data_IF_170263783247
#
_entry.id   IF_170263783247
#
_cell.length_a   1.000
_cell.length_b   1.000
_cell.length_c   1.000
_cell.angle_alpha   90.00
_cell.angle_beta   90.00
_cell.angle_gamma   90.00
#
_symmetry.space_group_name_H-M   'P 1'
#
loop_
_entity.id
_entity.type
_entity.pdbx_description
1 polymer ?
#
# COMPACT_ATOMS: atom_id res chain seq x y z
N UNK A 1 -23.91 24.22 -2.77
CA UNK A 1 -22.66 24.66 -3.85
C UNK A 1 -21.32 24.20 -2.84
N UNK A 2 -21.34 23.49 -1.81
CA UNK A 2 -19.95 23.40 -0.86
C UNK A 2 -20.40 21.71 -1.02
N UNK A 3 -21.32 20.98 -1.59
CA UNK A 3 -20.94 19.57 -1.73
C UNK A 3 -20.65 19.49 -3.06
N UNK A 4 -20.98 20.13 -4.03
CA UNK A 4 -20.28 19.62 -5.67
C UNK A 4 -18.36 20.17 -5.51
N UNK A 5 -17.90 21.40 -4.53
CA UNK A 5 -16.89 21.40 -4.89
C UNK A 5 -16.19 20.47 -3.90
N UNK A 6 -16.79 19.77 -2.50
CA UNK A 6 -15.85 19.12 -2.02
C UNK A 6 -15.80 17.59 -2.36
N UNK A 7 -16.82 17.18 -3.74
CA UNK A 7 -16.84 15.75 -4.27
C UNK A 7 -16.26 16.08 -5.59
N UNK A 8 -16.05 17.16 -6.35
CA UNK A 8 -14.84 17.11 -7.11
C UNK A 8 -13.78 16.89 -6.67
N UNK A 9 -12.65 17.93 -5.79
CA UNK A 9 -11.81 17.52 -4.83
C UNK A 9 -11.42 16.56 -4.51
N UNK A 10 -12.81 15.49 -3.64
CA UNK A 10 -12.51 14.30 -3.68
C UNK A 10 -12.31 13.11 -4.36
N UNK A 11 -12.82 13.64 -5.63
CA UNK A 11 -12.97 12.81 -7.03
C UNK A 11 -11.80 13.15 -7.43
N UNK A 12 -10.91 13.90 -7.66
CA UNK A 12 -9.63 14.48 -7.73
C UNK A 12 -8.63 13.89 -7.15
N UNK A 13 -8.86 13.96 -5.49
CA UNK A 13 -7.72 12.96 -4.91
C UNK A 13 -7.73 11.69 -5.06
N UNK A 14 -8.90 11.31 -5.46
CA UNK A 14 -9.22 9.60 -5.34
C UNK A 14 -8.40 9.18 -6.88
N UNK A 15 -8.68 9.66 -7.98
CA UNK A 15 -8.40 9.27 -9.01
C UNK A 15 -7.31 9.95 -9.58
N UNK A 16 -6.95 11.32 -9.85
CA UNK A 16 -5.67 12.34 -10.31
C UNK A 16 -4.32 11.81 -9.10
N UNK A 17 -4.49 12.06 -8.00
CA UNK A 17 -2.92 11.91 -7.87
C UNK A 17 -2.78 10.09 -7.92
N UNK A 18 -3.20 9.17 -7.71
CA UNK A 18 -2.84 7.99 -7.59
C UNK A 18 -2.36 7.46 -8.92
N UNK A 19 -3.05 8.31 -10.18
CA UNK A 19 -2.60 7.96 -11.25
C UNK A 19 -1.44 8.20 -11.92
N UNK A 20 -1.54 9.73 -11.93
CA UNK A 20 0.25 10.58 -11.81
C UNK A 20 0.96 9.67 -11.29
N UNK A 21 0.81 9.53 -9.92
CA UNK A 21 1.61 8.81 -8.94
C UNK A 21 2.41 7.54 -9.72
N UNK A 22 1.17 6.43 -10.25
CA UNK A 22 1.43 5.12 -11.08
C UNK A 22 2.06 5.75 -12.41
N UNK A 23 1.85 6.40 -13.36
CA UNK A 23 2.55 6.55 -14.43
C UNK A 23 3.53 7.14 -14.07
N UNK A 24 4.16 8.24 -12.71
CA UNK A 24 5.61 8.55 -12.71
C UNK A 24 6.55 7.44 -12.24
N UNK A 25 5.84 6.28 -11.80
CA UNK A 25 6.78 5.09 -10.84
C UNK A 25 6.56 4.45 -12.12
N UNK A 26 6.01 4.11 -12.85
CA UNK A 26 6.13 2.93 -14.03
C UNK A 26 7.47 3.77 -14.81
N UNK A 27 7.45 4.98 -15.23
CA UNK A 27 8.46 5.66 -16.11
C UNK A 27 9.33 5.57 -15.29
N UNK A 28 9.83 5.96 -13.69
CA UNK A 28 11.21 5.48 -13.37
C UNK A 28 11.87 4.18 -12.44
N UNK A 29 10.42 3.18 -12.91
CA UNK A 29 10.84 1.90 -12.55
C UNK A 29 11.66 1.52 -13.89
N UNK A 30 11.32 2.01 -15.47
CA UNK A 30 11.26 1.20 -16.91
C UNK A 30 12.77 2.70 -16.59
N UNK A 31 13.16 3.38 -16.35
CA UNK A 31 14.47 3.65 -16.68
C UNK A 31 15.42 3.40 -15.26
N UNK A 32 15.21 3.36 -14.20
CA UNK A 32 16.26 2.37 -13.31
C UNK A 32 16.65 1.26 -13.93
N UNK A 33 15.61 0.38 -14.45
CA UNK A 33 16.04 -1.04 -14.92
C UNK A 33 16.18 -1.23 -16.30
N UNK A 34 16.34 0.54 -17.15
CA UNK A 34 17.09 0.39 -18.37
C UNK A 34 18.36 1.16 -17.99
N UNK A 35 19.26 1.81 -16.87
CA UNK A 35 20.43 2.46 -17.01
C UNK A 35 20.93 1.13 -15.83
N UNK A 36 20.41 -0.09 -14.78
CA UNK A 36 20.91 -0.98 -13.69
C UNK A 36 21.35 -2.18 -14.99
N UNK A 37 20.44 -2.04 -16.23
CA UNK A 37 20.50 -3.56 -16.93
C UNK A 37 21.60 -3.28 -17.94
N UNK A 38 21.63 -2.26 -18.22
CA UNK A 38 22.87 -1.73 -19.16
C UNK A 38 24.04 -1.67 -18.67
N UNK A 39 24.41 -1.23 -17.58
CA UNK A 39 25.19 -0.66 -16.33
C UNK A 39 26.38 -2.61 -15.87
N UNK A 40 25.21 -2.96 -15.16
CA UNK A 40 25.62 -3.99 -14.61
C UNK A 40 24.64 -4.82 -14.49
N UNK A 41 24.40 -6.12 -14.92
CA UNK A 41 23.25 -7.30 -14.99
C UNK A 41 23.40 -8.26 -13.78
N UNK A 42 24.61 -8.25 -13.23
CA UNK A 42 24.40 -9.15 -11.84
C UNK A 42 23.74 -8.36 -10.68
N UNK A 43 24.24 -6.69 -11.03
CA UNK A 43 23.91 -5.84 -9.70
C UNK A 43 21.82 -5.71 -10.05
N UNK A 44 21.42 -5.87 -11.09
CA UNK A 44 20.20 -5.77 -11.65
C UNK A 44 19.45 -7.14 -11.21
N UNK A 45 20.31 -8.29 -10.85
CA UNK A 45 20.01 -9.51 -10.71
C UNK A 45 19.46 -9.39 -8.50
N UNK A 46 20.66 -9.17 -8.16
CA UNK A 46 20.72 -8.94 -7.04
C UNK A 46 19.97 -7.58 -6.24
N UNK A 47 19.39 -6.70 -7.19
CA UNK A 47 18.11 -5.84 -6.77
C UNK A 47 16.83 -6.54 -6.74
N UNK A 48 16.93 -7.70 -7.72
CA UNK A 48 15.41 -8.22 -8.19
C UNK A 48 15.46 -9.24 -7.30
N UNK A 49 16.20 -9.51 -6.30
CA UNK A 49 16.07 -10.71 -5.30
C UNK A 49 15.31 -10.33 -4.56
N UNK A 50 15.16 -8.84 -4.27
CA UNK A 50 14.21 -8.24 -3.44
C UNK A 50 12.37 -7.84 -3.62
N UNK A 51 12.45 -7.83 -4.86
CA UNK A 51 11.22 -8.04 -5.56
C UNK A 51 10.45 -8.97 -5.53
N UNK A 52 10.54 -10.22 -5.57
CA UNK A 52 10.00 -11.48 -5.40
C UNK A 52 9.42 -11.40 -3.91
N UNK A 53 9.94 -10.69 -2.75
CA UNK A 53 9.92 -10.94 -1.49
C UNK A 53 8.59 -9.54 -1.10
N UNK A 54 8.92 -8.41 -1.72
CA UNK A 54 7.76 -7.94 -1.86
C UNK A 54 6.40 -7.73 -2.32
N UNK A 55 6.74 -8.73 -3.26
CA UNK A 55 5.15 -8.71 -4.05
C UNK A 55 4.52 -10.28 -3.68
N UNK A 56 5.19 -11.11 -2.77
CA UNK A 56 4.52 -11.66 -1.38
C UNK A 56 4.30 -11.35 -0.53
N UNK A 57 4.56 -10.53 0.56
CA UNK A 57 4.45 -9.67 1.59
C UNK A 57 3.85 -8.72 0.99
N UNK A 58 3.36 -8.40 -0.20
CA UNK A 58 2.43 -7.15 -0.27
C UNK A 58 0.96 -8.11 -0.94
N UNK A 59 1.18 -9.31 -1.59
CA UNK A 59 -0.20 -10.35 -1.36
C UNK A 59 -0.75 -10.55 0.03
N UNK A 60 0.07 -11.14 0.83
CA UNK A 60 -0.50 -11.86 2.29
C UNK A 60 -1.44 -9.71 2.32
N UNK A 61 -0.82 -9.00 2.72
CA UNK A 61 -1.64 -7.85 2.90
C UNK A 61 -2.76 -7.20 2.28
N UNK A 62 -2.77 -7.59 0.78
CA UNK A 62 -3.98 -7.12 0.07
C UNK A 62 -4.73 -8.08 0.25
N UNK A 63 -4.76 -9.28 0.36
CA UNK A 63 -5.38 -10.14 1.03
C UNK A 63 -6.73 -9.98 2.28
N UNK A 64 -5.88 -9.75 3.15
CA UNK A 64 -6.89 -9.91 4.55
C UNK A 64 -7.20 -8.18 4.38
N UNK A 65 -6.33 -6.72 3.39
CA UNK A 65 -7.32 -5.78 3.66
C UNK A 65 -8.44 -6.17 3.05
N UNK A 66 -8.84 -7.03 2.05
CA UNK A 66 -10.03 -7.26 1.48
C UNK A 66 -10.81 -7.79 2.00
N UNK A 67 -10.44 -8.75 3.07
CA UNK A 67 -11.52 -9.26 3.78
C UNK A 67 -11.73 -8.46 5.16
N UNK A 68 -11.05 -7.21 5.43
CA UNK A 68 -11.63 -6.26 6.21
C UNK A 68 -12.93 -5.25 5.54
N UNK A 69 -12.57 -5.16 4.19
CA UNK A 69 -13.15 -4.26 3.62
C UNK A 69 -14.91 -4.94 3.26
N UNK A 70 -14.48 -6.54 2.74
CA UNK A 70 -16.13 -7.13 3.18
C UNK A 70 -16.49 -7.40 4.64
N UNK A 71 -16.10 -7.97 5.91
CA UNK A 71 -16.54 -7.11 7.25
C UNK A 71 -17.13 -5.78 7.40
N UNK A 72 -16.31 -5.06 6.90
CA UNK A 72 -16.65 -3.36 6.94
C UNK A 72 -18.19 -3.21 6.26
N UNK A 73 -18.18 -3.82 4.98
CA UNK A 73 -19.32 -3.83 4.28
C UNK A 73 -20.66 -4.45 4.68
N UNK A 74 -20.39 -5.65 5.72
CA UNK A 74 -21.60 -6.30 6.17
C UNK A 74 -22.21 -6.00 7.50
N UNK A 75 -21.44 -5.35 8.35
CA UNK A 75 -21.51 -4.31 9.05
C UNK A 75 -22.42 -3.04 8.94
N UNK A 76 -22.08 -2.30 7.89
CA UNK A 76 -22.62 -1.09 7.46
C UNK A 76 -24.12 -1.37 7.06
N UNK A 77 -23.96 -2.72 5.83
CA UNK A 77 -25.49 -2.94 5.43
C UNK A 77 -26.31 -3.94 6.80
N UNK A 78 -25.93 -4.05 7.89
CA UNK A 78 -26.59 -4.52 8.95
C UNK A 78 -27.43 -3.14 9.83
N UNK A 79 -26.12 -2.78 9.86
CA UNK A 79 -26.65 -1.07 10.31
C UNK A 79 -27.73 -0.44 9.51
N UNK A 80 -27.61 -0.29 8.35
CA UNK A 80 -28.87 0.15 7.14
C UNK A 80 -29.86 -0.78 7.42
N UNK A 81 -29.91 -1.92 7.88
CA UNK A 81 -31.32 -3.25 7.64
C UNK A 81 -31.99 -2.60 8.86
N UNK A 82 -30.83 -2.07 10.36
CA UNK A 82 -31.49 -2.45 11.35
C UNK A 82 -32.21 -0.83 11.76
N UNK A 83 -31.16 0.41 10.76
CA UNK A 83 -31.94 1.53 11.24
C UNK A 83 -33.42 1.85 10.03
N UNK A 84 -33.41 1.22 8.98
CA UNK A 84 -34.17 1.00 8.26
C UNK A 84 -35.94 0.27 8.52
N UNK A 85 -35.47 -0.62 9.41
CA UNK A 85 -36.28 -1.58 9.77
C UNK A 85 -36.82 -1.20 11.48
N UNK A 86 -36.60 0.06 12.23
CA UNK A 86 -36.21 -0.08 13.47
C UNK A 86 -37.56 0.26 13.70
N UNK A 87 -38.88 0.49 13.02
CA UNK A 87 -39.94 0.80 13.54
C UNK A 87 -40.74 -1.11 13.42
N UNK A 88 -40.12 -2.16 13.20
CA UNK A 88 -40.46 -3.48 12.94
C UNK A 88 -39.78 -3.85 14.32
N UNK A 89 -38.57 -3.77 14.08
CA UNK A 89 -37.90 -4.08 15.14
C UNK A 89 -38.34 -3.74 16.84
N UNK A 90 -38.57 -2.67 17.42
CA UNK A 90 -39.35 -2.12 18.34
C UNK A 90 -40.68 -2.84 18.41
N UNK A 91 -41.70 -2.92 17.07
CA UNK A 91 -42.86 -3.81 17.32
C UNK A 91 -42.94 -4.62 17.57
N UNK A 92 -41.66 -5.82 17.75
CA UNK A 92 -41.69 -6.97 18.56
C UNK A 92 -40.39 -6.99 19.44
N UNK A 93 -39.94 -6.05 19.62
CA UNK A 93 -39.45 -6.09 21.31
C UNK A 93 -37.97 -7.06 20.84
N UNK A 94 -37.36 -6.15 19.83
CA UNK A 94 -36.20 -7.23 19.25
C UNK A 94 -34.79 -6.27 19.47
N UNK A 95 -34.95 -5.45 19.91
CA UNK A 95 -33.81 -4.71 20.16
C UNK A 95 -32.33 -5.12 20.77
N UNK A 96 -32.74 -5.90 21.75
CA UNK A 96 -31.46 -6.79 22.15
C UNK A 96 -30.84 -7.67 21.50
N UNK A 97 -32.07 -8.51 20.59
CA UNK A 97 -31.59 -9.27 19.60
C UNK A 97 -30.73 -9.15 18.52
N UNK A 98 -30.66 -8.27 17.99
CA UNK A 98 -30.28 -6.93 16.89
C UNK A 98 -29.33 -6.74 17.42
N UNK A 99 -29.39 -5.99 18.35
CA UNK A 99 -27.34 -5.39 19.42
C UNK A 99 -26.66 -6.94 19.12
N UNK A 100 -26.87 -7.90 19.97
CA UNK A 100 -26.21 -9.32 19.68
C UNK A 100 -26.28 -9.23 18.49
N UNK A 101 -26.64 -9.32 17.53
CA UNK A 101 -26.16 -9.83 16.19
C UNK A 101 -24.94 -8.16 15.56
N UNK A 102 -25.48 -7.27 15.96
CA UNK A 102 -24.27 -6.64 15.56
C UNK A 102 -22.89 -6.28 16.27
N UNK A 103 -22.46 -6.38 17.37
CA UNK A 103 -22.15 -6.81 18.25
C UNK A 103 -20.95 -8.30 18.18
N UNK A 104 -21.90 -8.97 17.43
CA UNK A 104 -20.85 -10.04 17.31
C UNK A 104 -20.09 -9.91 15.71
N UNK A 105 -20.77 -8.81 14.17
CA UNK A 105 -20.66 -8.63 13.49
C UNK A 105 -19.45 -7.36 13.59
N UNK A 106 -19.70 -6.41 14.53
CA UNK A 106 -18.31 -5.56 14.88
C UNK A 106 -17.18 -6.29 15.77
N UNK A 107 -17.03 -7.45 16.71
CA UNK A 107 -16.27 -8.18 16.93
C UNK A 107 -15.76 -9.04 15.93
N UNK A 108 -16.14 -9.50 14.86
CA UNK A 108 -15.66 -10.14 14.01
C UNK A 108 -14.82 -9.31 12.85
N UNK A 109 -15.00 -7.65 12.93
CA UNK A 109 -14.73 -7.03 12.01
C UNK A 109 -13.26 -6.40 13.23
N UNK A 110 -13.47 -6.69 14.37
CA UNK A 110 -12.25 -6.10 15.30
C UNK A 110 -11.29 -7.26 15.33
N UNK A 111 -11.63 -8.49 15.05
CA UNK A 111 -10.53 -9.34 14.70
C UNK A 111 -9.64 -9.05 13.63
N UNK A 112 -10.64 -8.93 12.69
CA UNK A 112 -9.26 -8.69 11.37
C UNK A 112 -8.85 -7.72 11.28
N UNK A 113 -9.03 -6.60 12.14
CA UNK A 113 -8.50 -5.06 11.81
C UNK A 113 -7.24 -5.34 13.01
N UNK A 114 -7.23 -6.04 14.04
CA UNK A 114 -6.15 -6.40 15.27
C UNK A 114 -5.01 -7.51 13.80
N UNK A 115 -5.36 -8.54 13.41
CA UNK A 115 -4.50 -9.44 12.66
C UNK A 115 -4.25 -8.19 11.28
N UNK A 116 -4.93 -7.96 10.44
CA UNK A 116 -4.11 -6.64 10.10
C UNK A 116 -3.20 -5.45 10.52
N UNK A 117 -3.26 -5.26 11.81
CA UNK A 117 -2.55 -4.54 12.52
C UNK A 117 -1.29 -4.93 12.86
N UNK A 118 -1.05 -6.71 13.11
CA UNK A 118 0.03 -7.24 13.29
C UNK A 118 0.69 -7.37 11.63
N UNK A 119 0.27 -7.31 10.96
CA UNK A 119 0.66 -7.33 9.31
C UNK A 119 1.50 -6.21 9.25
N UNK A 120 0.97 -5.11 9.23
CA UNK A 120 1.64 -3.53 9.37
C UNK A 120 2.76 -3.80 10.11
N UNK A 121 2.95 -3.92 11.20
CA UNK A 121 3.94 -3.72 12.21
C UNK A 121 5.06 -4.55 11.37
N UNK A 122 4.60 -5.74 10.76
CA UNK A 122 6.01 -6.17 9.84
C UNK A 122 6.33 -5.80 8.52
N UNK A 123 4.97 -5.68 8.06
CA UNK A 123 5.05 -5.09 6.75
C UNK A 123 6.15 -3.74 6.22
N UNK A 124 5.89 -2.95 7.39
CA UNK A 124 6.97 -1.24 7.22
C UNK A 124 8.24 -1.69 7.14
N UNK A 125 8.35 -2.33 8.51
CA UNK A 125 10.27 -2.50 8.30
C UNK A 125 10.65 -3.50 7.60
N UNK A 126 9.92 -4.33 6.69
CA UNK A 126 10.81 -5.33 5.80
C UNK A 126 10.73 -4.41 4.25
N UNK A 127 10.32 -3.16 4.55
CA UNK A 127 10.07 -2.00 2.85
C UNK A 127 11.35 -1.40 3.49
N UNK A 128 10.89 -0.95 4.53
CA UNK A 128 12.10 -0.04 4.59
C UNK A 128 13.93 -0.42 5.12
N UNK A 129 14.14 -1.69 5.61
CA UNK A 129 15.08 -2.34 5.57
C UNK A 129 15.26 -2.92 3.77
N UNK A 130 14.25 -3.25 2.89
CA UNK A 130 14.79 -3.04 1.92
C UNK A 130 15.33 -2.30 1.02
N UNK A 131 15.19 -0.76 1.32
CA UNK A 131 14.79 0.44 0.76
C UNK A 131 16.50 0.71 1.02
N UNK A 132 17.03 0.94 2.85
CA UNK A 132 17.96 1.05 3.33
C UNK A 132 19.38 0.08 2.48
N UNK A 133 18.68 -1.31 2.19
CA UNK A 133 19.62 -2.11 1.75
C UNK A 133 19.68 -1.54 0.21
N UNK A 134 19.22 -1.45 -0.53
CA UNK A 134 18.99 -0.84 -2.19
C UNK A 134 19.98 0.05 -2.06
N UNK A 135 19.85 1.38 -1.05
CA UNK A 135 20.37 2.69 -1.06
C UNK A 135 22.37 2.45 -0.50
N UNK A 136 22.37 1.43 0.23
CA UNK A 136 23.92 1.10 0.57
C UNK A 136 24.42 0.75 -0.74
N UNK A 137 23.70 0.02 -1.15
CA UNK A 137 24.15 -1.13 -2.63
C UNK A 137 24.58 -0.25 -3.86
N UNK A 138 23.25 0.65 -4.29
CA UNK A 138 23.77 1.52 -5.17
C UNK A 138 24.76 2.86 -4.74
N UNK A 139 25.12 3.22 -3.29
CA UNK A 139 26.21 3.89 -2.68
C UNK A 139 27.50 3.29 -2.87
N UNK A 140 27.44 2.28 -2.08
CA UNK A 140 29.04 1.54 -2.21
C UNK A 140 29.10 1.32 -3.47
N UNK A 141 28.28 0.60 -4.45
CA UNK A 141 28.34 -0.03 -5.86
C UNK A 141 29.33 1.57 -6.74
N UNK A 142 28.15 2.45 -7.06
CA UNK A 142 28.00 3.77 -7.56
C UNK A 142 28.86 4.25 -7.50
N UNK A 143 30.09 4.48 -6.58
CA UNK A 143 31.21 4.90 -5.64
C UNK A 143 32.27 4.19 -6.44
N UNK A 144 32.60 2.82 -6.54
CA UNK A 144 33.66 2.26 -7.03
C UNK A 144 33.29 2.56 -8.34
N UNK A 145 32.45 2.78 -9.29
CA UNK A 145 31.83 3.31 -10.29
C UNK A 145 32.61 4.57 -10.95
N UNK A 146 32.38 5.62 -10.10
CA UNK A 146 32.79 6.80 -10.03
C UNK A 146 34.49 6.60 -9.69
N UNK A 147 35.22 5.99 -8.88
CA UNK A 147 36.29 5.55 -8.60
C UNK A 147 36.86 5.13 -10.11
N UNK A 148 36.34 4.24 -10.93
CA UNK A 148 37.00 3.87 -12.32
C UNK A 148 36.58 4.49 -13.55
N UNK A 149 36.33 5.98 -13.30
CA UNK A 149 36.06 6.72 -14.26
C UNK A 149 35.30 6.03 -15.35
N UNK A 150 34.37 5.20 -14.68
CA UNK A 150 33.14 4.16 -15.35
C UNK A 150 31.75 5.10 -15.83
N UNK A 151 31.57 6.48 -14.76
CA UNK A 151 30.39 7.21 -14.64
C UNK A 151 30.86 8.50 -14.04
N UNK A 152 30.59 9.75 -14.37
CA UNK A 152 30.87 11.17 -13.93
C UNK A 152 30.39 11.33 -12.04
N UNK A 153 30.67 12.30 -11.57
CA UNK A 153 30.41 12.17 -9.92
C UNK A 153 28.89 12.82 -10.47
N UNK A 154 28.65 13.53 -11.35
CA UNK A 154 27.23 14.43 -11.49
C UNK A 154 26.37 13.30 -11.90
N UNK A 155 26.29 12.46 -12.52
CA UNK A 155 25.34 11.12 -13.25
C UNK A 155 25.34 10.51 -11.75
N UNK A 156 26.42 10.24 -10.95
CA UNK A 156 26.32 9.44 -9.73
C UNK A 156 25.20 10.33 -8.90
N UNK A 157 25.07 11.95 -8.53
CA UNK A 157 24.77 12.12 -7.68
C UNK A 157 23.08 12.57 -8.36
N UNK A 158 22.73 12.93 -9.63
CA UNK A 158 21.40 12.57 -9.63
C UNK A 158 20.62 11.40 -9.64
N UNK A 159 21.64 10.28 -9.99
CA UNK A 159 20.38 9.41 -9.72
C UNK A 159 20.22 9.07 -8.38
N UNK A 160 21.51 8.98 -7.47
CA UNK A 160 21.45 9.08 -6.17
C UNK A 160 19.73 9.79 -5.48
N UNK A 161 19.82 10.81 -6.39
CA UNK A 161 18.52 12.26 -5.70
C UNK A 161 17.24 11.33 -6.24
N UNK A 162 17.01 10.58 -7.45
CA UNK A 162 16.05 10.17 -7.57
C UNK A 162 15.83 8.65 -7.01
N UNK A 163 16.63 8.02 -6.19
CA UNK A 163 16.34 7.21 -5.82
C UNK A 163 15.37 6.68 -4.73
N UNK A 164 14.32 5.96 -4.65
CA UNK A 164 13.66 6.32 -3.42
C UNK A 164 13.88 6.05 -2.13
#
# INVERSE_FOLDING_TARGET
MSRVVNDVDSLAEVIVGPVVGFVADICSLFFILYFCLSWSWKLTLLALIATPVLILVTRIFRKNFLELRKKIGKLNSLLQDNLSGIRVIKGFAREDYELDRFNKSSRENYEVRVRLGVYFRVFRPIIDFLNQRGTLVVLCYGSILVFNRAISPGIFVIFFRYLP
#
